data_IF_901890632230
#
_entry.id   IF_901890632230
#
_cell.length_a   1.000
_cell.length_b   1.000
_cell.length_c   1.000
_cell.angle_alpha   90.00
_cell.angle_beta   90.00
_cell.angle_gamma   90.00
#
_symmetry.space_group_name_H-M   'P 1'
#
loop_
_entity.id
_entity.type
_entity.pdbx_description
1 polymer ?
#
# COMPACT_ATOMS: atom_id res chain seq x y z
N UNK A 1 19.36 45.94 -7.85
CA UNK A 1 19.07 44.10 -8.24
C UNK A 1 17.91 43.73 -7.54
N UNK A 2 16.52 44.23 -7.64
CA UNK A 2 15.45 43.43 -6.67
C UNK A 2 14.89 41.92 -7.00
N UNK A 3 15.01 41.24 -7.90
CA UNK A 3 14.80 40.10 -8.69
C UNK A 3 15.68 38.86 -7.77
N UNK A 4 16.92 39.50 -7.75
CA UNK A 4 18.18 38.00 -7.21
C UNK A 4 18.16 38.52 -5.96
N UNK A 5 17.14 39.75 -5.16
CA UNK A 5 17.12 39.54 -3.59
C UNK A 5 16.07 38.71 -3.07
N UNK A 6 15.65 38.21 -4.03
CA UNK A 6 14.66 36.59 -3.01
C UNK A 6 15.45 35.43 -3.31
N UNK A 7 15.89 35.93 -4.16
CA UNK A 7 16.83 34.05 -4.46
C UNK A 7 17.39 33.26 -3.67
N UNK A 8 17.12 31.86 -3.95
CA UNK A 8 17.66 30.98 -3.19
C UNK A 8 19.39 30.57 -3.20
N UNK A 9 19.97 30.55 -2.37
CA UNK A 9 21.43 30.13 -3.06
C UNK A 9 21.95 29.12 -3.93
N UNK A 10 20.79 28.39 -3.88
CA UNK A 10 20.61 27.00 -5.08
C UNK A 10 20.64 27.79 -6.49
N UNK A 11 19.62 28.53 -6.56
CA UNK A 11 19.44 29.22 -7.36
C UNK A 11 20.79 30.36 -8.33
N UNK A 12 21.28 30.73 -7.53
CA UNK A 12 22.23 31.84 -7.37
C UNK A 12 23.42 30.95 -8.71
N UNK A 13 23.51 29.88 -7.72
CA UNK A 13 24.97 29.04 -8.13
C UNK A 13 24.48 28.44 -9.32
N UNK A 14 23.24 27.97 -9.50
CA UNK A 14 22.86 27.51 -11.39
C UNK A 14 23.43 28.38 -11.94
N UNK A 15 22.37 30.12 -11.06
CA UNK A 15 22.55 31.14 -12.09
C UNK A 15 24.49 31.35 -12.34
N UNK A 16 25.05 31.20 -11.99
CA UNK A 16 26.17 31.87 -11.86
C UNK A 16 27.52 30.36 -12.75
N UNK A 17 26.69 29.54 -12.94
CA UNK A 17 26.79 28.30 -13.98
C UNK A 17 26.40 28.51 -15.36
N UNK A 18 25.13 28.80 -15.13
CA UNK A 18 24.70 29.12 -16.86
C UNK A 18 24.94 30.24 -17.47
N UNK A 19 25.69 31.20 -16.24
CA UNK A 19 26.82 32.18 -16.97
C UNK A 19 28.12 32.33 -17.20
N UNK A 20 28.34 31.30 -16.98
CA UNK A 20 30.16 30.27 -16.99
C UNK A 20 30.98 31.60 -16.24
N UNK A 21 30.41 31.43 -14.83
CA UNK A 21 31.14 32.53 -13.97
C UNK A 21 31.72 31.63 -13.03
N UNK A 22 33.01 31.88 -12.34
CA UNK A 22 34.00 31.18 -11.75
C UNK A 22 33.68 30.98 -10.03
N UNK A 23 32.76 30.51 -9.64
CA UNK A 23 31.92 30.37 -8.15
C UNK A 23 32.16 29.06 -7.98
N UNK A 24 32.31 29.13 -6.17
CA UNK A 24 32.40 28.19 -5.53
C UNK A 24 31.48 27.62 -4.39
N UNK A 25 31.28 26.24 -4.05
CA UNK A 25 30.09 26.36 -2.81
C UNK A 25 30.04 26.55 -1.92
N UNK A 26 31.15 27.02 -1.31
CA UNK A 26 31.29 28.03 -0.14
C UNK A 26 30.55 29.52 -0.33
N UNK A 27 30.87 29.64 -1.28
CA UNK A 27 30.38 30.56 -1.43
C UNK A 27 28.67 31.81 -1.06
N UNK A 28 28.88 32.94 -0.15
CA UNK A 28 27.47 33.33 0.49
C UNK A 28 26.75 33.43 -1.07
N UNK A 29 25.66 33.73 -0.50
CA UNK A 29 23.94 34.68 -1.07
C UNK A 29 24.71 35.77 -1.88
N UNK A 30 25.37 36.76 -0.86
CA UNK A 30 25.94 38.45 -1.19
C UNK A 30 27.42 38.06 -2.25
N UNK A 31 27.96 37.15 -2.24
CA UNK A 31 29.34 36.96 -2.86
C UNK A 31 28.39 36.88 -4.18
N UNK A 32 28.07 35.86 -4.38
CA UNK A 32 27.08 34.78 -5.82
C UNK A 32 26.21 35.89 -6.40
N UNK A 33 25.66 37.16 -5.80
CA UNK A 33 25.05 38.24 -6.28
C UNK A 33 26.43 39.11 -7.26
N UNK A 34 26.91 39.52 -6.16
CA UNK A 34 27.72 40.52 -6.76
C UNK A 34 28.76 40.03 -7.28
N UNK A 35 29.19 38.73 -8.06
CA UNK A 35 29.97 38.43 -8.96
C UNK A 35 29.14 38.31 -10.17
N UNK A 36 27.54 38.02 -10.33
CA UNK A 36 26.89 37.76 -11.34
C UNK A 36 26.68 39.25 -11.52
N UNK A 37 26.29 40.22 -10.83
CA UNK A 37 26.16 41.63 -11.41
C UNK A 37 27.44 42.61 -11.59
N UNK A 38 28.50 42.17 -11.14
CA UNK A 38 29.72 42.39 -11.66
C UNK A 38 30.63 42.08 -12.45
N UNK A 39 29.90 41.09 -13.38
CA UNK A 39 30.33 40.61 -14.78
C UNK A 39 30.64 41.81 -15.54
N UNK A 40 31.18 41.63 -16.36
CA UNK A 40 31.55 42.72 -17.75
C UNK A 40 30.65 42.65 -18.57
N UNK A 41 29.88 41.45 -18.94
CA UNK A 41 28.83 41.34 -19.54
C UNK A 41 27.61 41.60 -19.18
N UNK A 42 27.42 41.59 -17.86
CA UNK A 42 25.95 42.17 -17.07
C UNK A 42 25.04 42.16 -18.04
N UNK A 43 23.96 41.42 -18.75
CA UNK A 43 22.57 41.78 -19.23
C UNK A 43 21.52 41.83 -18.39
N UNK A 44 20.77 42.78 -17.48
CA UNK A 44 19.73 42.60 -16.58
C UNK A 44 18.45 41.72 -16.95
N UNK A 45 17.60 41.95 -18.10
CA UNK A 45 17.03 41.43 -18.82
C UNK A 45 17.44 40.03 -19.12
N UNK A 46 18.51 39.38 -19.43
CA UNK A 46 18.91 38.33 -19.68
C UNK A 46 18.97 37.15 -18.67
N UNK A 47 19.89 38.33 -17.63
CA UNK A 47 19.76 37.69 -16.48
C UNK A 47 18.49 37.22 -15.41
N UNK A 48 17.46 38.21 -15.23
CA UNK A 48 16.06 37.79 -14.88
C UNK A 48 15.98 36.74 -15.66
N UNK A 49 16.06 36.90 -16.95
CA UNK A 49 14.94 35.50 -17.57
C UNK A 49 15.86 33.99 -16.95
N UNK A 50 16.58 34.03 -17.21
CA UNK A 50 17.62 33.12 -16.80
C UNK A 50 17.11 32.60 -15.20
N UNK A 51 17.43 33.66 -14.65
CA UNK A 51 16.83 33.34 -13.14
C UNK A 51 15.20 32.85 -13.04
N UNK A 52 14.39 33.41 -14.07
CA UNK A 52 13.28 33.78 -13.55
C UNK A 52 13.04 32.25 -14.28
N UNK A 53 13.30 31.02 -15.28
CA UNK A 53 13.58 29.74 -15.98
C UNK A 53 14.01 28.82 -14.41
N UNK A 54 15.22 29.10 -14.03
CA UNK A 54 15.45 28.43 -13.31
C UNK A 54 14.65 28.42 -11.61
N UNK A 55 14.18 29.49 -11.31
CA UNK A 55 13.16 29.27 -10.35
C UNK A 55 11.70 28.31 -10.64
N UNK A 56 11.38 28.76 -11.89
CA UNK A 56 10.10 27.71 -12.47
C UNK A 56 10.66 26.43 -12.43
N UNK A 57 11.48 26.15 -13.31
CA UNK A 57 12.28 24.31 -12.88
C UNK A 57 11.97 23.69 -12.15
N UNK A 58 12.60 24.42 -11.03
CA UNK A 58 12.56 24.08 -9.44
C UNK A 58 11.32 23.72 -8.92
N UNK A 59 10.39 24.76 -9.27
CA UNK A 59 9.13 24.94 -9.07
C UNK A 59 7.92 23.24 -9.18
N UNK A 60 8.53 23.43 -10.77
CA UNK A 60 7.75 22.35 -11.69
C UNK A 60 8.40 21.26 -11.16
N UNK A 61 9.70 20.61 -10.85
CA UNK A 61 10.14 19.31 -10.57
C UNK A 61 9.95 19.18 -8.83
N UNK A 62 9.19 20.21 -8.02
CA UNK A 62 9.10 20.05 -6.35
C UNK A 62 7.89 19.43 -6.85
N UNK A 63 7.19 20.54 -7.65
CA UNK A 63 5.26 19.91 -7.73
C UNK A 63 4.89 18.62 -8.08
N UNK A 64 5.93 18.24 -9.12
CA UNK A 64 6.28 17.09 -9.77
C UNK A 64 6.55 15.31 -8.88
N UNK A 65 7.76 16.00 -7.76
CA UNK A 65 7.80 15.19 -6.58
C UNK A 65 6.59 15.02 -5.88
N UNK A 66 6.06 15.91 -5.09
CA UNK A 66 4.67 15.88 -4.70
C UNK A 66 3.68 15.38 -5.21
N UNK A 67 3.64 14.97 -6.57
CA UNK A 67 2.19 14.52 -7.06
C UNK A 67 2.63 13.28 -7.50
N UNK A 68 3.89 13.15 -7.27
CA UNK A 68 4.56 10.90 -7.06
C UNK A 68 4.39 10.40 -6.11
N UNK A 69 4.85 11.37 -5.03
CA UNK A 69 4.60 10.70 -3.29
C UNK A 69 3.42 10.98 -2.91
N UNK A 70 1.83 11.58 -3.37
CA UNK A 70 0.92 11.89 -3.32
C UNK A 70 0.10 10.36 -3.77
N UNK A 71 0.74 10.12 -5.40
CA UNK A 71 -0.09 8.87 -5.97
C UNK A 71 0.76 7.36 -5.34
N UNK A 72 1.94 7.55 -4.53
CA UNK A 72 2.68 6.59 -4.24
C UNK A 72 1.75 5.99 -2.72
N UNK A 73 1.62 7.21 -2.22
CA UNK A 73 0.72 6.98 -0.50
C UNK A 73 -0.91 6.33 -1.39
N UNK A 74 -1.19 7.07 -2.61
CA UNK A 74 -2.74 6.22 -2.38
C UNK A 74 -2.46 5.10 -3.02
N UNK A 75 -1.72 4.36 -3.55
CA UNK A 75 -1.27 2.91 -4.07
C UNK A 75 -1.05 2.55 -2.95
N UNK A 76 -0.53 3.06 -1.88
CA UNK A 76 -0.27 2.05 -0.87
C UNK A 76 -1.52 1.86 -0.16
N UNK A 77 -2.39 3.14 0.43
CA UNK A 77 -3.50 2.84 0.72
C UNK A 77 -4.36 1.89 0.62
N UNK A 78 -4.36 1.94 -1.32
CA UNK A 78 -5.29 0.89 -1.97
C UNK A 78 -4.94 -0.22 -1.31
N UNK A 79 -3.66 -0.90 -1.48
CA UNK A 79 -3.02 -1.89 -1.61
C UNK A 79 -3.83 -2.32 -0.02
N UNK A 80 -2.76 -1.88 0.92
CA UNK A 80 -3.94 -2.09 2.38
C UNK A 80 -5.17 -2.22 2.62
N UNK A 81 -6.06 -1.43 2.08
CA UNK A 81 -7.51 -1.77 1.68
C UNK A 81 -7.77 -3.02 1.52
N UNK A 82 -7.53 -3.62 0.08
CA UNK A 82 -7.39 -4.57 -0.93
C UNK A 82 -7.54 -5.90 0.10
N UNK A 83 -6.04 -5.98 0.83
CA UNK A 83 -5.14 -6.88 1.83
C UNK A 83 -6.44 -6.83 2.56
N UNK A 84 -6.78 -5.90 3.40
CA UNK A 84 -7.74 -5.86 4.51
C UNK A 84 -8.86 -6.75 4.33
N UNK A 85 -9.59 -6.33 2.63
CA UNK A 85 -10.68 -7.02 2.46
C UNK A 85 -10.83 -8.39 2.11
N UNK A 86 -9.60 -8.64 1.63
CA UNK A 86 -9.55 -10.01 1.59
C UNK A 86 -9.03 -10.68 2.55
N UNK A 87 -8.95 -10.04 3.87
CA UNK A 87 -8.27 -11.13 5.15
C UNK A 87 -9.88 -11.05 5.56
N UNK A 88 -10.93 -10.32 5.73
CA UNK A 88 -12.30 -10.99 6.35
C UNK A 88 -12.75 -11.35 5.17
N UNK A 89 -12.79 -11.26 3.84
CA UNK A 89 -13.26 -12.54 3.22
C UNK A 89 -13.01 -13.71 3.64
N UNK A 90 -11.76 -13.93 3.48
CA UNK A 90 -11.20 -15.09 3.91
C UNK A 90 -11.65 -15.44 5.21
N UNK A 91 -11.70 -14.96 6.07
CA UNK A 91 -12.57 -14.99 7.82
C UNK A 91 -13.76 -15.51 7.66
N UNK A 92 -14.57 -14.77 6.94
CA UNK A 92 -15.89 -15.06 6.57
C UNK A 92 -16.63 -16.39 6.29
N UNK A 93 -15.43 -16.68 4.94
CA UNK A 93 -15.33 -18.01 4.87
C UNK A 93 -15.19 -19.21 4.97
N UNK A 94 -14.02 -19.11 6.46
CA UNK A 94 -13.47 -20.10 7.30
C UNK A 94 -14.93 -20.60 8.54
N UNK A 95 -15.27 -19.19 8.47
CA UNK A 95 -16.36 -19.07 9.66
C UNK A 95 -17.45 -20.08 9.09
N UNK A 96 -18.27 -19.90 7.50
CA UNK A 96 -18.95 -20.86 6.88
C UNK A 96 -18.56 -21.86 6.91
N UNK A 97 -16.90 -22.40 6.55
CA UNK A 97 -16.81 -23.50 6.25
C UNK A 97 -16.78 -24.44 7.81
N UNK A 98 -16.89 -23.69 8.69
CA UNK A 98 -16.56 -24.47 10.23
C UNK A 98 -18.29 -24.91 10.18
N UNK A 99 -18.63 -23.57 10.05
CA UNK A 99 -20.27 -24.18 10.47
C UNK A 99 -20.97 -25.07 9.43
N UNK A 100 -20.48 -25.77 8.09
CA UNK A 100 -21.30 -26.46 7.91
C UNK A 100 -20.45 -27.76 8.21
N UNK A 101 -18.95 -27.90 8.48
CA UNK A 101 -18.37 -29.04 8.65
C UNK A 101 -19.10 -29.49 10.20
N UNK A 102 -19.52 -28.51 11.25
CA UNK A 102 -19.97 -29.00 12.38
C UNK A 102 -21.29 -29.68 12.33
N UNK A 103 -22.23 -29.12 11.27
CA UNK A 103 -23.63 -29.33 11.03
C UNK A 103 -23.58 -31.15 10.18
N UNK A 104 -22.28 -31.22 9.30
CA UNK A 104 -22.30 -32.61 8.94
C UNK A 104 -21.94 -33.63 10.13
N UNK A 105 -20.79 -33.26 10.60
CA UNK A 105 -20.13 -34.09 12.38
C UNK A 105 -21.52 -34.46 13.33
N UNK A 106 -22.59 -33.30 13.48
CA UNK A 106 -23.83 -33.88 14.23
C UNK A 106 -24.58 -34.33 13.14
N UNK A 107 -24.89 -34.26 11.96
CA UNK A 107 -25.63 -35.38 11.23
C UNK A 107 -25.17 -36.56 11.14
N UNK A 108 -23.99 -36.65 10.93
CA UNK A 108 -23.19 -38.37 11.04
C UNK A 108 -23.21 -38.88 12.43
N UNK A 109 -23.27 -38.47 13.44
CA UNK A 109 -23.30 -39.13 15.02
C UNK A 109 -24.71 -39.29 15.38
N UNK A 110 -25.98 -38.23 14.84
CA UNK A 110 -27.20 -38.94 14.84
C UNK A 110 -27.32 -40.10 13.79
N UNK A 111 -26.66 -40.23 12.33
CA UNK A 111 -27.34 -41.11 11.79
C UNK A 111 -26.39 -42.37 12.19
N UNK A 112 -25.18 -42.44 13.10
CA UNK A 112 -24.71 -43.77 13.44
C UNK A 112 -25.13 -43.87 15.00
N UNK A 113 -25.88 -42.64 15.30
CA UNK A 113 -27.20 -43.45 16.59
C UNK A 113 -28.00 -44.32 16.53
N UNK A 114 -28.45 -43.78 15.16
CA UNK A 114 -29.98 -44.45 14.34
C UNK A 114 -29.38 -45.62 13.73
N UNK A 115 -28.19 -45.88 13.19
CA UNK A 115 -28.04 -47.32 12.47
C UNK A 115 -27.80 -48.49 13.49
N UNK A 116 -27.19 -47.96 14.82
CA UNK A 116 -26.66 -48.98 15.60
C UNK A 116 -27.98 -49.27 16.61
N UNK A 117 -29.02 -48.45 16.68
CA UNK A 117 -30.52 -48.89 17.05
C UNK A 117 -30.82 -49.44 16.50
N UNK A 118 -31.36 -49.24 15.14
CA UNK A 118 -31.91 -50.30 14.61
C UNK A 118 -31.05 -51.60 14.09
N UNK A 119 -29.65 -52.01 14.57
CA UNK A 119 -29.09 -52.86 14.81
C UNK A 119 -29.13 -53.63 16.00
N UNK A 120 -29.41 -52.97 16.84
CA UNK A 120 -29.78 -53.76 18.62
C UNK A 120 -31.37 -54.03 18.28
N UNK A 121 -32.00 -53.30 17.80
CA UNK A 121 -33.50 -53.89 17.79
C UNK A 121 -33.70 -55.35 16.56
N UNK A 122 -33.01 -55.19 15.55
CA UNK A 122 -32.74 -56.42 15.10
C UNK A 122 -32.03 -58.15 15.60
N UNK A 123 -30.88 -57.37 16.34
CA UNK A 123 -30.55 -58.68 16.85
C UNK A 123 -31.12 -59.35 18.18
N UNK A 124 -31.89 -58.55 18.65
CA UNK A 124 -32.60 -58.64 20.04
C UNK A 124 -33.62 -59.50 19.22
N UNK A 125 -34.62 -59.30 18.19
CA UNK A 125 -35.15 -59.56 17.99
C UNK A 125 -34.99 -60.93 17.56
N UNK A 126 -33.78 -61.63 16.37
CA UNK A 126 -33.35 -62.54 16.03
C UNK A 126 -32.56 -63.76 17.18
N UNK A 127 -32.29 -63.07 18.02
CA UNK A 127 -31.71 -63.88 19.89
C UNK A 127 -33.12 -64.68 20.17
N UNK A 128 -34.01 -63.37 20.41
CA UNK A 128 -35.60 -63.81 20.79
C UNK A 128 -36.27 -64.85 20.13
N UNK A 129 -35.92 -64.97 18.86
CA UNK A 129 -37.00 -66.22 17.95
C UNK A 129 -36.03 -66.91 17.98
N UNK A 130 -34.97 -67.32 17.99
CA UNK A 130 -33.52 -68.54 18.16
C UNK A 130 -33.94 -69.01 19.19
N UNK A 131 -33.69 -68.40 20.03
CA UNK A 131 -34.44 -69.19 21.95
C UNK A 131 -35.51 -69.58 22.15
N UNK A 132 -37.11 -69.20 20.92
CA UNK A 132 -38.44 -69.15 21.14
C UNK A 132 -38.09 -70.86 20.16
N UNK A 133 -37.61 -70.88 19.44
CA UNK A 133 -37.73 -71.92 18.58
C UNK A 133 -36.97 -73.53 19.25
N UNK A 134 -35.92 -73.24 20.02
CA UNK A 134 -35.21 -74.01 20.82
C UNK A 134 -35.73 -74.82 22.06
N UNK A 135 -36.75 -73.93 22.09
CA UNK A 135 -37.25 -74.85 23.55
C UNK A 135 -39.01 -75.00 23.22
N UNK A 136 -39.20 -75.22 21.93
CA UNK A 136 -40.65 -75.91 21.32
C UNK A 136 -40.33 -77.73 20.84
N UNK A 137 -39.17 -77.94 20.81
CA UNK A 137 -38.77 -79.40 20.55
C UNK A 137 -38.89 -79.84 21.96
#
# INVERSE_FOLDING_TARGET
>A
MAYLGKGRRENLFVLATELNLKHDKSMTIATLKNLITGSEGYDEELTKNLHATIVGDRKSNEERIRTEEQEQKLRIEEREERIRIEKLRIDEQKRKDEFELEKLRIQAQFNLGAATYEGTESNLAFSLASNIALNTL
#
